data_IF_780889105797
#
_entry.id   IF_780889105797
#
_cell.length_a   1.000
_cell.length_b   1.000
_cell.length_c   1.000
_cell.angle_alpha   90.00
_cell.angle_beta   90.00
_cell.angle_gamma   90.00
#
_symmetry.space_group_name_H-M   'P 1'
#
loop_
_entity.id
_entity.type
_entity.pdbx_description
1 polymer ?
#
# COMPACT_ATOMS: atom_id res chain seq x y z
N UNK A 1 25.33 5.25 -32.87
CA UNK A 1 25.42 5.86 -31.29
C UNK A 1 24.71 6.64 -30.76
N UNK A 2 23.92 7.95 -31.56
CA UNK A 2 22.92 9.10 -31.14
C UNK A 2 21.51 8.57 -30.25
N UNK A 3 20.86 7.68 -31.28
CA UNK A 3 19.90 7.06 -30.51
C UNK A 3 19.90 6.62 -29.45
N UNK A 4 20.80 5.45 -29.14
CA UNK A 4 20.82 5.30 -27.77
C UNK A 4 21.44 5.71 -26.76
N UNK A 5 21.96 7.34 -27.22
CA UNK A 5 21.91 7.80 -25.93
C UNK A 5 20.87 8.72 -25.67
N UNK A 6 19.58 9.17 -26.61
CA UNK A 6 19.10 9.94 -26.63
C UNK A 6 17.51 9.10 -25.99
N UNK A 7 17.72 7.31 -25.71
CA UNK A 7 16.83 6.42 -25.47
C UNK A 7 17.22 6.60 -23.79
N UNK A 8 18.56 6.61 -23.61
CA UNK A 8 19.19 6.34 -21.99
C UNK A 8 18.59 7.57 -21.72
N UNK A 9 18.92 8.98 -22.02
CA UNK A 9 18.22 10.08 -21.64
C UNK A 9 16.53 10.24 -21.37
N UNK A 10 16.20 9.96 -22.28
CA UNK A 10 14.66 9.46 -22.19
C UNK A 10 14.55 9.01 -21.07
N UNK A 11 14.85 8.16 -20.64
CA UNK A 11 14.71 6.69 -19.72
C UNK A 11 14.98 7.40 -18.22
N UNK A 12 16.05 8.13 -17.75
CA UNK A 12 16.09 8.59 -16.49
C UNK A 12 15.38 9.66 -16.37
N UNK A 13 14.79 10.88 -17.35
CA UNK A 13 14.29 11.66 -17.27
C UNK A 13 12.33 10.88 -16.84
N UNK A 14 11.96 10.61 -17.85
CA UNK A 14 10.99 9.33 -17.47
C UNK A 14 10.96 9.07 -16.09
N UNK A 15 12.12 8.40 -15.89
CA UNK A 15 12.48 7.48 -13.82
C UNK A 15 12.19 8.76 -12.91
N UNK A 16 12.53 10.00 -13.56
CA UNK A 16 12.90 11.22 -12.48
C UNK A 16 11.40 11.90 -12.10
N UNK A 17 10.57 11.85 -12.99
CA UNK A 17 9.05 12.26 -13.79
C UNK A 17 8.28 11.21 -12.98
N UNK A 18 8.13 10.10 -12.85
CA UNK A 18 8.06 8.93 -12.28
C UNK A 18 8.16 8.85 -10.58
N UNK A 19 9.15 9.55 -10.36
CA UNK A 19 9.49 9.33 -8.49
C UNK A 19 8.90 10.83 -8.03
N UNK A 20 9.13 11.72 -9.21
CA UNK A 20 8.50 12.98 -8.18
C UNK A 20 6.85 12.94 -7.90
N UNK A 21 6.42 12.40 -9.36
CA UNK A 21 4.67 12.28 -9.66
C UNK A 21 3.95 11.64 -8.08
N UNK A 22 5.20 10.51 -8.05
CA UNK A 22 4.66 9.45 -6.98
C UNK A 22 5.17 9.99 -5.31
N UNK A 23 5.89 10.27 -5.15
CA UNK A 23 6.21 11.11 -3.79
C UNK A 23 5.32 12.22 -4.26
N UNK A 24 4.79 13.12 -4.87
CA UNK A 24 3.47 14.00 -4.86
C UNK A 24 2.60 13.36 -4.37
N UNK A 25 2.06 12.42 -4.85
CA UNK A 25 0.83 11.54 -4.78
C UNK A 25 0.36 11.39 -3.34
N UNK A 26 1.71 10.27 -3.07
CA UNK A 26 2.27 9.76 -1.98
C UNK A 26 1.80 10.82 -0.30
N UNK A 27 2.72 11.57 -0.54
CA UNK A 27 2.62 13.08 0.30
C UNK A 27 1.34 13.83 0.58
N UNK A 28 0.72 13.96 -0.87
CA UNK A 28 -0.33 14.72 -1.04
C UNK A 28 -1.49 13.82 -0.04
N UNK A 29 -1.59 12.32 -0.19
CA UNK A 29 -2.66 11.56 0.80
C UNK A 29 -2.45 11.28 1.87
N UNK A 30 -1.29 11.75 2.30
CA UNK A 30 -0.73 11.39 3.48
C UNK A 30 -1.30 12.54 4.21
N UNK A 31 -1.09 13.56 3.83
CA UNK A 31 -1.32 15.04 4.24
C UNK A 31 -3.27 14.64 4.33
N UNK A 32 -3.82 14.33 3.05
CA UNK A 32 -5.29 14.53 3.56
C UNK A 32 -5.76 13.71 4.53
N UNK A 33 -4.87 11.94 4.39
CA UNK A 33 -5.61 11.24 5.62
C UNK A 33 -5.30 11.62 7.14
N UNK A 34 -4.41 12.64 7.00
CA UNK A 34 -3.57 12.82 8.68
C UNK A 34 -4.98 13.68 9.43
N UNK A 35 -5.53 15.02 8.04
CA UNK A 35 -6.51 16.48 8.71
C UNK A 35 -7.75 15.10 8.72
N UNK A 36 -7.87 14.66 7.86
CA UNK A 36 -9.47 14.06 7.13
C UNK A 36 -9.45 12.66 7.85
N UNK A 37 -10.26 12.36 9.37
CA UNK A 37 -10.41 11.15 9.83
C UNK A 37 -11.26 10.32 9.16
N UNK A 38 -10.74 9.04 8.43
CA UNK A 38 -11.78 7.73 7.67
C UNK A 38 -12.78 7.22 9.00
N UNK A 39 -12.67 7.42 10.46
CA UNK A 39 -13.46 6.96 10.97
C UNK A 39 -14.57 7.40 11.12
N UNK A 40 -15.10 8.80 10.72
CA UNK A 40 -16.17 9.27 10.74
C UNK A 40 -17.28 9.41 9.90
N UNK A 41 -18.11 9.04 9.85
CA UNK A 41 -18.81 8.65 8.93
C UNK A 41 -19.28 9.84 7.81
N UNK A 42 -19.63 9.64 7.05
CA UNK A 42 -20.22 10.77 5.89
C UNK A 42 -19.28 12.06 5.81
N UNK A 43 -18.65 12.17 5.72
CA UNK A 43 -17.48 13.53 5.67
C UNK A 43 -16.91 12.82 4.28
N UNK A 44 -15.17 12.82 4.02
CA UNK A 44 -14.42 12.42 2.95
C UNK A 44 -14.86 10.64 2.56
N UNK A 45 -14.57 10.13 3.13
CA UNK A 45 -14.36 8.89 2.86
C UNK A 45 -15.83 7.81 3.04
N UNK A 46 -16.11 6.97 1.82
CA UNK A 46 -17.51 6.63 1.57
C UNK A 46 -17.20 4.92 2.61
N UNK A 47 -18.16 4.31 2.65
CA UNK A 47 -18.01 2.72 3.49
C UNK A 47 -17.68 2.24 2.07
N UNK A 48 -16.92 0.74 2.31
CA UNK A 48 -16.69 -0.09 1.42
C UNK A 48 -17.71 -0.71 0.72
N UNK A 49 -17.81 -0.08 -0.79
CA UNK A 49 -18.69 -0.64 -1.76
C UNK A 49 -19.09 -2.79 -1.61
N UNK A 50 -18.01 -2.80 -0.99
CA UNK A 50 -18.04 -4.11 -1.04
C UNK A 50 -18.63 -4.73 0.02
N UNK A 51 -18.22 -4.20 1.08
CA UNK A 51 -18.94 -4.71 2.29
C UNK A 51 -20.57 -3.97 2.23
N UNK A 52 -20.93 -3.02 1.90
CA UNK A 52 -22.51 -1.93 1.82
C UNK A 52 -23.07 -3.38 0.73
N UNK A 53 -22.54 -3.92 -0.28
CA UNK A 53 -23.00 -5.31 -1.03
C UNK A 53 -23.40 -6.55 -0.65
N UNK A 54 -22.48 -6.70 0.28
CA UNK A 54 -22.20 -8.64 0.62
C UNK A 54 -22.41 -8.85 1.94
N UNK A 55 -22.33 -7.53 2.66
CA UNK A 55 -22.32 -7.83 4.36
C UNK A 55 -20.41 -7.91 4.55
N UNK A 56 -19.75 -8.44 3.71
CA UNK A 56 -18.39 -9.38 3.89
C UNK A 56 -17.13 -8.61 3.55
N UNK A 57 -16.14 -8.67 4.67
CA UNK A 57 -15.60 -7.65 4.57
C UNK A 57 -13.79 -8.44 3.67
N UNK A 58 -13.97 -7.02 2.80
CA UNK A 58 -12.55 -7.50 1.53
C UNK A 58 -11.14 -7.36 2.09
N UNK A 59 -10.14 -7.86 1.59
CA UNK A 59 -8.99 -8.10 2.46
C UNK A 59 -8.33 -6.60 2.62
N UNK A 60 -8.81 -5.46 1.65
CA UNK A 60 -8.08 -4.12 2.02
C UNK A 60 -9.44 -3.42 3.32
N UNK A 61 -10.21 -3.79 3.87
CA UNK A 61 -11.44 -3.31 4.50
C UNK A 61 -10.48 -2.42 6.01
N UNK A 62 -10.45 -1.21 6.22
CA UNK A 62 -10.21 -0.86 7.39
C UNK A 62 -8.77 -0.43 7.15
N UNK A 63 -7.97 -0.15 5.82
CA UNK A 63 -6.62 0.05 5.56
C UNK A 63 -6.78 1.80 5.72
N UNK A 64 -7.90 2.38 5.13
CA UNK A 64 -7.77 3.64 5.42
C UNK A 64 -7.63 4.51 7.06
N UNK A 65 -8.48 4.14 7.34
CA UNK A 65 -7.73 3.47 8.85
C UNK A 65 -7.20 3.73 9.57
N UNK A 66 -6.31 2.23 9.40
CA UNK A 66 -4.98 2.12 9.79
C UNK A 66 -3.64 2.97 9.60
N UNK A 67 -4.20 3.69 8.33
CA UNK A 67 -3.69 4.31 7.58
C UNK A 67 -3.02 5.47 8.74
N UNK A 68 -4.21 6.27 8.53
CA UNK A 68 -4.55 7.48 9.74
C UNK A 68 -4.49 7.14 10.65
N UNK A 69 -4.39 6.08 11.80
CA UNK A 69 -3.54 5.50 12.80
C UNK A 69 -1.89 5.54 13.13
N UNK A 70 -1.61 4.90 11.83
CA UNK A 70 -0.44 5.23 11.85
C UNK A 70 0.16 6.39 11.53
N UNK A 71 0.22 7.01 10.57
CA UNK A 71 0.39 8.86 10.65
C UNK A 71 0.39 9.59 12.01
N UNK A 72 -0.31 8.84 12.92
CA UNK A 72 -0.71 9.64 13.99
C UNK A 72 0.50 8.73 15.27
N UNK A 73 0.79 7.56 14.68
CA UNK A 73 2.24 6.85 15.56
C UNK A 73 1.47 5.36 16.10
N UNK A 74 0.26 4.93 16.08
CA UNK A 74 -0.41 4.12 16.67
C UNK A 74 -0.84 2.64 16.07
N UNK A 75 0.82 2.05 15.56
CA UNK A 75 1.09 0.85 15.17
C UNK A 75 -0.05 -0.40 15.39
N UNK A 76 -0.34 -0.26 17.20
CA UNK A 76 -1.41 -1.63 17.39
C UNK A 76 -2.47 -1.48 16.73
N UNK A 77 -3.25 0.46 16.90
CA UNK A 77 -4.51 -0.02 16.36
C UNK A 77 -4.34 0.08 14.96
N UNK A 78 -3.64 0.42 14.34
CA UNK A 78 -3.60 0.23 12.90
C UNK A 78 -3.14 -1.50 12.48
N UNK A 79 -3.08 -1.57 13.19
CA UNK A 79 -2.45 -3.60 13.35
C UNK A 79 -3.82 -4.37 13.89
N UNK A 80 -4.81 -3.69 14.48
CA UNK A 80 -6.05 -4.02 14.91
C UNK A 80 -7.31 -4.23 13.72
N UNK A 81 -6.82 -2.91 12.60
CA UNK A 81 -8.04 -2.46 12.09
C UNK A 81 -7.19 -3.22 10.29
N UNK A 82 -6.14 -3.42 9.94
CA UNK A 82 -5.65 -4.44 8.71
C UNK A 82 -4.13 -4.87 8.97
N UNK A 83 -4.08 -6.41 9.64
CA UNK A 83 -2.60 -6.61 9.75
C UNK A 83 -2.22 -6.81 8.64
N UNK A 84 -2.68 -7.33 7.62
CA UNK A 84 -2.27 -8.18 5.97
C UNK A 84 -1.88 -6.05 5.69
N UNK A 85 -2.19 -4.79 5.35
CA UNK A 85 -1.80 -3.75 5.53
C UNK A 85 -0.72 -3.44 6.21
N UNK A 86 -0.16 -3.68 7.29
CA UNK A 86 0.80 -3.26 8.26
C UNK A 86 2.16 -3.87 7.68
N UNK A 87 1.69 -5.31 7.76
CA UNK A 87 3.11 -6.38 7.17
C UNK A 87 3.38 -5.86 5.98
N UNK A 88 2.22 -5.79 4.78
CA UNK A 88 2.87 -5.29 3.30
C UNK A 88 3.79 -3.65 3.46
N UNK A 89 3.75 -3.28 4.65
CA UNK A 89 4.28 -1.69 4.30
C UNK A 89 6.06 -1.95 4.25
N UNK A 90 6.54 -2.60 5.40
CA UNK A 90 8.14 -2.76 4.91
C UNK A 90 8.75 -3.08 3.86
N UNK A 91 7.58 -4.02 2.74
CA UNK A 91 8.12 -4.49 1.32
C UNK A 91 7.89 -3.49 0.21
N UNK A 92 6.35 -2.56 0.88
CA UNK A 92 6.95 -1.31 -0.65
C UNK A 92 7.86 -0.07 -0.59
N UNK A 93 7.65 0.40 1.06
CA UNK A 93 8.50 1.38 1.03
C UNK A 93 9.70 0.84 0.73
N UNK A 94 10.37 -0.69 1.24
CA UNK A 94 11.72 -0.47 0.80
C UNK A 94 11.57 -1.01 -0.54
N UNK A 95 10.53 -1.49 -1.79
CA UNK A 95 10.64 -1.30 -3.01
C UNK A 95 10.35 -0.20 -3.52
N UNK A 96 10.28 1.23 -3.01
CA UNK A 96 9.84 2.67 -3.35
C UNK A 96 11.59 3.55 -3.11
N UNK A 97 11.71 2.58 -2.02
CA UNK A 97 13.58 3.60 -1.69
C UNK A 97 14.29 2.83 -2.99
N UNK A 98 14.21 1.35 -3.18
CA UNK A 98 14.80 0.88 -4.40
C UNK A 98 14.64 1.62 -5.53
N UNK A 99 13.50 1.85 -5.65
CA UNK A 99 13.10 2.52 -7.13
C UNK A 99 13.07 4.13 -7.18
N UNK A 100 13.51 4.40 -6.46
CA UNK A 100 14.21 5.93 -6.41
C UNK A 100 15.65 6.27 -6.31
N UNK A 101 15.88 5.83 -5.67
CA UNK A 101 17.82 5.40 -4.93
C UNK A 101 18.58 6.23 -6.85
N UNK A 102 18.56 5.29 -7.44
CA UNK A 102 18.81 5.65 -8.86
C UNK A 102 18.25 6.72 -9.44
N UNK A 103 17.77 7.53 -8.70
CA UNK A 103 17.01 8.77 -9.38
C UNK A 103 18.03 9.55 -8.71
N UNK A 104 18.65 9.66 -7.74
CA UNK A 104 19.22 10.60 -6.64
C UNK A 104 21.15 10.25 -6.59
N UNK A 105 21.35 8.53 -6.63
CA UNK A 105 22.65 8.41 -6.43
C UNK A 105 23.11 8.17 -7.63
N UNK A 106 22.75 8.57 -8.79
CA UNK A 106 23.23 7.67 -10.45
C UNK A 106 23.69 6.32 -10.11
N UNK A 107 23.50 5.54 -9.25
CA UNK A 107 23.62 4.03 -8.81
C UNK A 107 22.48 3.31 -9.23
N UNK A 108 22.82 2.16 -10.16
CA UNK A 108 22.11 0.95 -10.20
C UNK A 108 22.19 0.11 -8.85
N UNK A 109 20.94 0.30 -8.32
CA UNK A 109 20.99 -0.53 -7.26
C UNK A 109 19.59 -1.68 -8.03
N UNK A 110 19.66 -3.05 -7.65
CA UNK A 110 19.32 -4.12 -7.92
C UNK A 110 17.70 -3.89 -7.58
N UNK A 111 16.95 -4.09 -8.79
CA UNK A 111 15.32 -4.45 -8.78
C UNK A 111 15.19 -5.45 -7.92
N UNK A 112 14.21 -5.60 -6.93
CA UNK A 112 13.64 -6.83 -6.45
C UNK A 112 12.72 -7.53 -7.28
N UNK A 113 13.30 -8.53 -8.03
CA UNK A 113 12.60 -9.19 -8.94
C UNK A 113 11.65 -10.21 -8.82
N UNK A 114 10.58 -10.24 -8.82
CA UNK A 114 9.43 -10.58 -8.11
C UNK A 114 9.13 -12.04 -9.07
N UNK A 115 9.47 -13.31 -8.59
CA UNK A 115 9.48 -14.10 -9.49
C UNK A 115 7.90 -14.75 -9.48
N UNK A 116 7.22 -15.22 -10.75
CA UNK A 116 5.88 -15.32 -10.75
C UNK A 116 5.08 -16.11 -9.88
N UNK A 117 6.40 -17.19 -8.99
CA UNK A 117 6.02 -18.07 -7.88
C UNK A 117 5.70 -17.72 -6.48
N UNK A 118 5.95 -16.08 -6.39
CA UNK A 118 5.47 -15.00 -5.07
C UNK A 118 4.78 -14.55 -5.54
N UNK A 119 4.30 -14.31 -6.41
CA UNK A 119 3.23 -13.41 -7.03
C UNK A 119 1.83 -14.60 -6.33
N UNK A 120 1.88 -16.05 -7.12
CA UNK A 120 1.10 -16.73 -6.58
C UNK A 120 0.48 -17.02 -4.67
N UNK A 121 2.08 -16.84 -4.19
CA UNK A 121 2.14 -17.04 -3.12
C UNK A 121 1.30 -15.81 -2.34
N UNK A 122 1.52 -14.64 -2.50
CA UNK A 122 0.51 -13.29 -2.17
C UNK A 122 -0.17 -13.29 -2.50
N UNK A 123 -0.93 -14.30 -3.31
CA UNK A 123 -2.09 -14.25 -3.89
C UNK A 123 -2.86 -15.45 -2.49
N UNK A 124 -2.39 -16.22 -3.19
CA UNK A 124 -2.90 -17.14 -1.74
C UNK A 124 -2.78 -16.82 -0.10
N UNK A 125 -1.99 -16.01 -0.32
CA UNK A 125 -2.25 -15.11 1.57
C UNK A 125 -3.36 -14.06 1.96
N UNK A 126 -3.26 -13.34 0.53
CA UNK A 126 -4.32 -12.83 0.97
C UNK A 126 -6.08 -13.39 0.42
N UNK A 127 -6.22 -14.35 0.03
CA UNK A 127 -7.08 -15.22 -0.04
C UNK A 127 -7.58 -16.03 1.14
N UNK A 128 -6.32 -16.01 1.83
CA UNK A 128 -6.67 -17.12 3.02
C UNK A 128 -7.22 -16.02 4.17
N UNK A 129 -6.79 -14.55 4.45
CA UNK A 129 -6.51 -13.57 5.10
C UNK A 129 -8.25 -13.17 4.98
N UNK A 130 -8.25 -13.17 3.73
CA UNK A 130 -9.92 -12.79 3.14
C UNK A 130 -11.04 -13.73 3.79
N UNK A 131 -10.96 -15.44 3.75
CA UNK A 131 -11.24 -16.06 4.26
C UNK A 131 -11.22 -15.93 5.73
N UNK A 132 -10.19 -16.08 6.24
CA UNK A 132 -9.96 -15.83 8.03
C UNK A 132 -11.03 -15.00 8.40
N UNK A 133 -10.54 -13.97 8.00
CA UNK A 133 -11.65 -12.50 8.58
C UNK A 133 -12.57 -12.21 8.41
N UNK A 134 -13.68 -13.32 7.78
CA UNK A 134 -15.01 -13.46 7.58
C UNK A 134 -15.30 -14.32 8.44
N UNK A 135 -14.91 -14.97 9.69
CA UNK A 135 -15.29 -15.95 10.11
C UNK A 135 -15.51 -15.98 11.93
N UNK A 136 -17.17 -15.84 11.70
CA UNK A 136 -17.39 -15.34 13.25
C UNK A 136 -16.67 -16.18 14.16
N UNK A 137 -15.64 -16.67 14.42
CA UNK A 137 -15.36 -17.69 15.93
C UNK A 137 -14.11 -17.13 15.97
N UNK A 138 -13.74 -17.32 17.25
CA UNK A 138 -12.16 -16.28 17.81
C UNK A 138 -11.30 -17.49 17.61
N UNK A 139 -9.77 -17.20 16.99
CA UNK A 139 -9.49 -15.34 17.01
C UNK A 139 -9.82 -14.85 16.24
N UNK A 140 -10.43 -15.15 14.94
CA UNK A 140 -10.79 -14.67 13.68
C UNK A 140 -11.59 -13.76 13.92
N UNK A 141 -12.46 -13.50 14.31
CA UNK A 141 -13.40 -12.11 14.79
C UNK A 141 -12.67 -11.27 15.08
N UNK A 142 -11.47 -11.29 15.66
CA UNK A 142 -10.14 -9.97 15.56
C UNK A 142 -9.59 -9.38 14.76
N UNK A 143 -9.72 -9.73 13.72
CA UNK A 143 -9.08 -9.52 12.17
C UNK A 143 -10.25 -8.38 11.79
N UNK A 144 -11.63 -8.85 11.66
CA UNK A 144 -12.57 -7.45 11.53
C UNK A 144 -12.64 -6.34 11.84
N UNK A 145 -12.54 -5.41 11.50
CA UNK A 145 -12.14 -3.78 11.44
C UNK A 145 -13.11 -2.73 12.30
#
# INVERSE_FOLDING_TARGET
MKKTYLYSLSAIARRKLKVKVLSSIILGSAIILYFFDPAIPGQLYPPSPFRTLTGLYCPGCGTLRGLHQLLHGNLWAAFGLNPLMVLSLPYLIYSYICYSLPVFTGRKVSQIFIKPAWIWWMLKIILAYWILRNIPFAPFSWLAP
#
